data_IF_516223646482
#
_entry.id   IF_516223646482
#
_cell.length_a   1.000
_cell.length_b   1.000
_cell.length_c   1.000
_cell.angle_alpha   90.00
_cell.angle_beta   90.00
_cell.angle_gamma   90.00
#
_symmetry.space_group_name_H-M   'P 1'
#
loop_
_entity.id
_entity.type
_entity.pdbx_description
1 polymer ?
#
# COMPACT_ATOMS: atom_id res chain seq x y z
N UNK A 1 16.95 -10.00 45.99
CA UNK A 1 15.47 -9.51 46.08
C UNK A 1 14.46 -10.00 45.81
N UNK A 2 14.30 -11.39 46.20
CA UNK A 2 12.87 -12.04 46.02
C UNK A 2 13.23 -13.03 47.16
N UNK A 3 12.55 -12.48 48.65
CA UNK A 3 12.26 -13.06 49.65
C UNK A 3 11.28 -12.10 50.47
N UNK A 4 10.64 -12.21 49.75
CA UNK A 4 9.15 -11.69 50.39
C UNK A 4 8.31 -13.07 51.18
N UNK A 5 8.12 -12.73 52.30
CA UNK A 5 7.41 -13.51 53.77
C UNK A 5 6.49 -13.38 52.48
N UNK A 6 5.50 -14.64 52.42
CA UNK A 6 4.14 -15.01 52.52
C UNK A 6 3.54 -15.75 53.37
N UNK A 7 3.04 -15.11 54.17
CA UNK A 7 2.61 -15.86 55.52
C UNK A 7 1.62 -17.24 54.70
N UNK A 8 2.04 -18.48 55.36
CA UNK A 8 1.29 -19.81 54.83
C UNK A 8 -0.07 -20.09 54.94
N UNK A 9 -0.61 -19.57 54.53
CA UNK A 9 -2.17 -19.23 54.28
C UNK A 9 -3.21 -18.69 52.30
N UNK A 10 -2.09 -17.88 51.99
CA UNK A 10 -3.44 -17.49 50.96
C UNK A 10 -2.21 -16.75 49.55
N UNK A 11 -1.68 -17.82 49.28
CA UNK A 11 -0.91 -18.03 47.91
C UNK A 11 -1.94 -18.43 46.99
N UNK A 12 -2.89 -17.52 46.06
CA UNK A 12 -3.32 -17.72 44.63
C UNK A 12 -2.96 -18.38 44.30
N UNK A 13 -3.27 -19.50 43.76
CA UNK A 13 -2.38 -20.56 42.33
C UNK A 13 -2.08 -19.89 41.43
N UNK A 14 -3.11 -18.55 41.01
CA UNK A 14 -2.77 -18.11 40.04
C UNK A 14 -1.47 -16.89 39.45
N UNK A 15 -1.53 -16.46 40.57
CA UNK A 15 -0.36 -14.84 40.80
C UNK A 15 0.81 -15.71 40.84
N UNK A 16 1.08 -16.66 41.36
CA UNK A 16 2.49 -16.70 41.52
C UNK A 16 3.74 -17.26 40.29
N UNK A 17 2.90 -18.03 39.69
CA UNK A 17 3.34 -18.92 37.79
C UNK A 17 3.42 -17.31 36.93
N UNK A 18 2.48 -16.13 37.12
CA UNK A 18 2.08 -15.53 36.30
C UNK A 18 4.01 -14.96 36.59
N UNK A 19 3.80 -14.31 38.04
CA UNK A 19 4.63 -12.94 38.37
C UNK A 19 6.33 -13.89 38.04
N UNK A 20 6.46 -15.05 38.12
CA UNK A 20 7.40 -15.86 37.74
C UNK A 20 8.17 -16.00 36.22
N UNK A 21 7.10 -15.72 35.27
CA UNK A 21 6.73 -16.24 34.15
C UNK A 21 7.21 -14.17 33.92
N UNK A 22 6.31 -13.60 34.23
CA UNK A 22 6.88 -12.21 34.15
C UNK A 22 8.86 -11.59 34.74
N UNK A 23 8.76 -12.35 35.24
CA UNK A 23 10.75 -11.81 35.82
C UNK A 23 11.62 -12.25 35.17
N UNK A 24 10.57 -13.95 34.40
CA UNK A 24 11.44 -14.70 33.29
C UNK A 24 11.97 -13.78 31.97
N UNK A 25 10.50 -13.10 31.58
CA UNK A 25 10.83 -12.38 30.16
C UNK A 25 11.04 -11.18 30.08
N UNK A 26 11.29 -10.38 31.90
CA UNK A 26 11.68 -9.12 32.02
C UNK A 26 13.22 -9.67 31.81
N UNK A 27 14.23 -10.81 32.61
CA UNK A 27 15.08 -10.66 32.70
C UNK A 27 15.99 -11.07 31.59
N UNK A 28 15.23 -12.24 30.45
CA UNK A 28 15.29 -12.22 29.33
C UNK A 28 15.47 -11.06 28.28
N UNK A 29 14.43 -10.18 28.13
CA UNK A 29 14.98 -8.69 27.80
C UNK A 29 16.02 -8.24 27.79
N UNK A 30 16.25 -8.22 29.37
CA UNK A 30 17.38 -7.48 29.75
C UNK A 30 18.36 -7.87 29.27
N UNK A 31 18.80 -9.02 29.16
CA UNK A 31 20.11 -10.13 29.19
C UNK A 31 20.05 -9.84 27.38
N UNK A 32 19.16 -9.63 26.78
CA UNK A 32 19.14 -9.55 25.21
C UNK A 32 19.49 -7.97 24.86
N UNK A 33 19.35 -7.13 25.34
CA UNK A 33 19.62 -6.02 25.29
C UNK A 33 20.91 -5.24 25.50
N UNK A 34 21.74 -6.18 26.76
CA UNK A 34 22.91 -6.07 27.08
C UNK A 34 23.96 -6.62 25.79
N UNK A 35 23.36 -7.86 25.57
CA UNK A 35 24.86 -8.63 24.63
C UNK A 35 24.32 -8.14 22.94
N UNK A 36 23.16 -7.64 22.53
CA UNK A 36 23.37 -7.04 21.28
C UNK A 36 24.48 -5.89 21.10
N UNK A 37 24.73 -5.40 22.18
CA UNK A 37 25.74 -4.65 22.00
C UNK A 37 27.52 -4.69 21.42
N UNK A 38 27.24 -6.04 21.62
CA UNK A 38 28.90 -6.03 21.65
C UNK A 38 28.99 -7.77 20.25
N UNK A 39 27.99 -7.89 19.55
CA UNK A 39 28.08 -8.72 18.24
C UNK A 39 27.95 -8.32 16.73
N UNK A 40 28.35 -8.99 16.22
CA UNK A 40 28.73 -8.49 15.16
C UNK A 40 27.32 -8.76 13.63
N UNK A 41 27.31 -8.24 12.25
CA UNK A 41 25.81 -8.25 11.90
C UNK A 41 25.95 -9.67 11.90
N UNK A 42 26.61 -10.40 11.57
CA UNK A 42 25.97 -11.39 10.35
C UNK A 42 25.16 -12.87 12.01
N UNK A 43 26.01 -12.72 13.07
CA UNK A 43 25.09 -13.43 14.63
C UNK A 43 23.74 -12.62 14.57
N UNK A 44 23.74 -11.20 14.51
CA UNK A 44 22.47 -10.67 14.86
C UNK A 44 21.12 -10.84 14.47
N UNK A 45 21.36 -11.69 12.95
CA UNK A 45 20.51 -12.59 12.28
C UNK A 45 19.84 -13.79 12.63
N UNK A 46 20.86 -14.46 13.35
CA UNK A 46 20.51 -15.82 13.63
C UNK A 46 20.34 -16.03 15.07
N UNK A 47 20.89 -14.85 16.17
CA UNK A 47 19.66 -14.89 17.39
C UNK A 47 18.66 -13.89 17.50
N UNK A 48 18.29 -13.14 16.25
CA UNK A 48 16.87 -12.43 16.19
C UNK A 48 15.86 -14.01 15.83
N UNK A 49 16.17 -15.11 14.65
CA UNK A 49 15.68 -15.97 14.53
C UNK A 49 15.60 -16.77 15.36
N UNK A 50 16.31 -17.46 16.60
CA UNK A 50 16.34 -18.54 18.14
C UNK A 50 15.39 -17.37 18.64
N UNK A 51 15.39 -15.96 19.11
CA UNK A 51 14.53 -15.56 19.67
C UNK A 51 13.23 -15.32 19.06
N UNK A 52 12.87 -15.59 18.10
CA UNK A 52 11.35 -15.32 17.16
C UNK A 52 11.23 -16.94 17.65
N UNK A 53 11.63 -17.46 17.52
CA UNK A 53 11.40 -19.42 17.88
C UNK A 53 11.65 -19.70 19.18
N UNK A 54 11.63 -19.10 19.91
CA UNK A 54 11.55 -19.43 21.77
C UNK A 54 10.59 -18.39 21.40
N UNK A 55 10.15 -17.07 21.46
CA UNK A 55 8.72 -16.23 21.72
C UNK A 55 7.58 -17.33 20.84
N UNK A 56 8.11 -17.76 19.88
CA UNK A 56 6.66 -18.73 19.56
C UNK A 56 6.72 -19.67 20.45
N UNK A 57 7.47 -20.87 20.62
CA UNK A 57 7.04 -21.81 22.09
C UNK A 57 6.64 -21.25 23.02
N UNK A 58 7.09 -20.02 23.82
CA UNK A 58 6.41 -19.26 24.90
C UNK A 58 5.11 -19.10 24.52
N UNK A 59 4.60 -18.45 23.28
CA UNK A 59 3.26 -18.45 22.76
C UNK A 59 2.33 -19.88 22.66
N UNK A 60 2.81 -20.93 22.43
CA UNK A 60 2.58 -22.02 22.24
C UNK A 60 2.27 -22.57 23.45
N UNK A 61 3.06 -22.80 24.31
CA UNK A 61 2.64 -23.13 25.90
C UNK A 61 1.79 -21.92 26.75
N UNK A 62 1.95 -21.09 26.42
CA UNK A 62 0.52 -19.93 27.51
C UNK A 62 -1.03 -20.01 26.81
N UNK A 63 -0.55 -20.65 25.24
CA UNK A 63 -2.12 -21.12 24.78
C UNK A 63 -2.42 -22.63 25.68
N UNK A 64 -1.15 -23.44 25.68
CA UNK A 64 -1.95 -24.45 26.38
C UNK A 64 -2.14 -24.13 27.56
N UNK A 65 -1.65 -23.28 28.48
CA UNK A 65 -1.96 -22.61 29.89
C UNK A 65 -3.17 -22.29 29.25
N UNK A 66 -3.74 -21.28 28.77
CA UNK A 66 -5.16 -20.61 28.51
C UNK A 66 -6.25 -21.72 28.15
N UNK A 67 -5.95 -22.90 27.55
CA UNK A 67 -6.94 -23.85 27.20
C UNK A 67 -7.93 -24.27 28.73
N UNK A 68 -7.53 -24.69 29.57
CA UNK A 68 -8.13 -25.05 30.42
C UNK A 68 -9.13 -23.77 31.12
N UNK A 69 -8.66 -22.56 30.98
CA UNK A 69 -9.16 -21.02 31.31
C UNK A 69 -10.28 -20.75 30.16
N UNK A 70 -10.13 -21.45 28.96
CA UNK A 70 -11.11 -21.21 27.86
C UNK A 70 -11.96 -22.66 27.79
N UNK A 71 -12.08 -23.49 28.97
CA UNK A 71 -12.95 -24.60 29.28
C UNK A 71 -14.14 -23.44 29.82
N UNK A 72 -14.85 -23.01 29.03
CA UNK A 72 -16.08 -21.93 28.98
C UNK A 72 -17.27 -22.92 30.15
N UNK A 73 -17.40 -24.33 29.76
CA UNK A 73 -18.08 -25.23 30.09
C UNK A 73 -18.21 -25.40 31.47
N UNK A 74 -16.68 -25.43 32.02
CA UNK A 74 -16.37 -25.88 33.59
C UNK A 74 -16.70 -24.65 34.10
N UNK A 75 -16.36 -23.26 33.40
CA UNK A 75 -16.28 -21.55 33.85
C UNK A 75 -17.90 -21.69 34.12
N UNK A 76 -18.48 -21.78 33.21
CA UNK A 76 -20.35 -21.90 33.12
C UNK A 76 -20.96 -22.27 33.97
N UNK A 77 -20.74 -23.87 34.67
CA UNK A 77 -20.61 -24.31 35.65
C UNK A 77 -20.21 -23.78 37.35
N UNK A 78 -19.74 -23.20 37.41
CA UNK A 78 -18.68 -23.02 38.39
C UNK A 78 -19.61 -21.46 38.77
N UNK A 79 -19.80 -20.60 37.70
CA UNK A 79 -20.87 -19.12 37.75
C UNK A 79 -22.09 -19.49 38.20
N UNK A 80 -22.91 -20.84 37.54
CA UNK A 80 -24.08 -20.97 38.14
C UNK A 80 -24.17 -21.41 39.17
N UNK A 81 -23.18 -22.14 40.03
CA UNK A 81 -22.81 -22.54 41.36
C UNK A 81 -23.11 -21.24 42.31
N UNK A 82 -22.63 -19.96 41.61
CA UNK A 82 -22.64 -18.68 42.68
C UNK A 82 -23.99 -18.41 42.58
N UNK A 83 -24.91 -19.12 42.79
CA UNK A 83 -26.45 -18.63 43.13
C UNK A 83 -26.61 -17.58 43.75
N UNK A 84 -25.87 -16.31 44.49
CA UNK A 84 -26.68 -15.64 45.41
C UNK A 84 -26.77 -13.97 44.23
N UNK A 85 -26.13 -14.04 43.29
CA UNK A 85 -26.00 -12.55 42.61
C UNK A 85 -26.33 -12.42 41.71
N UNK A 86 -28.11 -12.22 41.13
CA UNK A 86 -28.96 -11.92 40.63
C UNK A 86 -28.39 -11.93 38.62
N UNK A 87 -29.53 -11.55 38.26
CA UNK A 87 -29.19 -12.19 36.53
C UNK A 87 -28.64 -10.28 36.09
N UNK A 88 -28.50 -9.44 36.68
CA UNK A 88 -28.06 -8.58 36.17
C UNK A 88 -26.25 -8.66 36.61
N UNK A 89 -26.00 -9.08 37.72
CA UNK A 89 -24.27 -9.01 37.62
C UNK A 89 -23.68 -10.29 37.04
N UNK A 90 -24.20 -11.03 36.86
CA UNK A 90 -23.99 -12.65 35.79
C UNK A 90 -23.88 -11.57 34.13
N UNK A 91 -24.51 -11.05 33.64
CA UNK A 91 -24.65 -10.49 32.58
C UNK A 91 -23.47 -9.38 32.21
N UNK A 92 -22.89 -8.63 32.98
CA UNK A 92 -21.98 -7.59 33.72
C UNK A 92 -20.36 -8.35 33.59
N UNK A 93 -20.18 -9.60 34.09
CA UNK A 93 -19.35 -10.50 34.33
C UNK A 93 -18.87 -11.04 32.50
N UNK A 94 -19.91 -11.56 32.41
CA UNK A 94 -19.93 -12.31 31.25
C UNK A 94 -19.48 -11.11 29.95
N UNK A 95 -19.97 -9.52 30.39
CA UNK A 95 -19.72 -8.91 29.21
C UNK A 95 -18.30 -8.33 29.28
N UNK A 96 -17.47 -7.94 30.29
CA UNK A 96 -16.62 -7.54 31.13
C UNK A 96 -15.59 -8.96 30.51
N UNK A 97 -15.63 -10.06 30.55
CA UNK A 97 -14.66 -11.47 30.33
C UNK A 97 -14.60 -11.24 28.69
N UNK A 98 -15.76 -11.09 28.28
CA UNK A 98 -15.74 -10.93 26.21
C UNK A 98 -15.06 -9.73 26.13
N UNK A 99 -15.04 -8.48 26.54
CA UNK A 99 -14.33 -7.48 26.47
C UNK A 99 -12.77 -7.52 26.15
N UNK A 100 -12.05 -8.30 27.58
CA UNK A 100 -10.96 -8.62 28.04
C UNK A 100 -10.83 -9.92 26.49
N UNK A 101 -11.36 -10.57 26.26
CA UNK A 101 -10.86 -11.44 25.37
C UNK A 101 -10.87 -10.89 24.02
N UNK A 102 -11.68 -10.17 23.70
CA UNK A 102 -11.57 -9.20 22.78
C UNK A 102 -10.18 -8.31 22.57
N UNK A 103 -9.68 -8.05 23.71
CA UNK A 103 -8.79 -7.18 23.48
C UNK A 103 -7.58 -7.63 23.85
N UNK A 104 -7.73 -8.74 24.33
CA UNK A 104 -5.98 -9.42 24.09
C UNK A 104 -6.27 -9.99 22.52
N UNK A 105 -7.00 -10.77 22.38
CA UNK A 105 -7.17 -10.84 20.24
C UNK A 105 -6.10 -10.33 20.10
N UNK A 106 -7.02 -8.42 20.17
CA UNK A 106 -6.49 -7.59 19.30
C UNK A 106 -5.05 -7.29 19.39
N UNK A 107 -4.99 -7.10 20.50
CA UNK A 107 -3.31 -7.17 21.02
C UNK A 107 -2.48 -8.42 20.21
N UNK A 108 -2.37 -9.35 20.22
CA UNK A 108 -2.47 -10.96 19.87
C UNK A 108 -1.83 -10.56 18.01
N UNK A 109 -3.26 -9.96 17.42
CA UNK A 109 -3.33 -9.71 15.99
C UNK A 109 -2.31 -8.54 15.60
N UNK A 110 -2.51 -7.21 16.57
CA UNK A 110 -1.08 -6.60 16.64
C UNK A 110 -0.32 -6.76 16.32
N UNK A 111 0.47 -7.45 17.50
CA UNK A 111 1.70 -8.47 17.80
C UNK A 111 2.31 -9.17 16.40
N UNK A 112 1.15 -9.98 15.95
CA UNK A 112 1.43 -10.90 14.79
C UNK A 112 1.93 -9.68 13.64
N UNK A 113 1.30 -8.50 13.14
CA UNK A 113 1.58 -7.53 12.47
C UNK A 113 2.68 -7.54 12.36
N UNK A 114 2.93 -6.66 13.61
CA UNK A 114 4.57 -5.95 14.48
C UNK A 114 5.21 -7.15 13.67
N UNK A 115 5.64 -8.69 14.09
CA UNK A 115 6.42 -9.20 13.91
C UNK A 115 6.75 -9.68 12.23
N UNK A 116 5.29 -9.50 11.47
CA UNK A 116 5.18 -10.29 10.28
C UNK A 116 6.17 -8.86 9.14
N UNK A 117 5.99 -7.54 9.69
CA UNK A 117 6.79 -6.32 9.16
C UNK A 117 8.09 -5.99 9.26
N UNK A 118 8.64 -6.70 10.78
CA UNK A 118 9.84 -7.07 10.68
C UNK A 118 10.63 -8.18 10.35
N UNK A 119 9.92 -8.96 9.75
CA UNK A 119 10.26 -10.31 9.34
C UNK A 119 10.49 -9.99 7.72
N UNK A 120 9.40 -9.35 7.76
CA UNK A 120 9.87 -8.45 5.47
C UNK A 120 10.49 -7.76 6.01
N UNK A 121 11.22 -6.63 6.74
CA UNK A 121 12.42 -5.91 6.59
C UNK A 121 13.38 -6.68 6.55
N UNK A 122 13.74 -7.31 7.48
CA UNK A 122 14.69 -8.57 7.93
C UNK A 122 15.15 -9.70 6.80
N UNK A 123 13.99 -9.66 5.84
CA UNK A 123 14.89 -10.79 4.74
C UNK A 123 15.77 -10.72 3.94
N UNK A 124 16.63 -10.98 4.22
CA UNK A 124 18.51 -10.99 3.52
C UNK A 124 18.32 -11.11 2.29
N UNK A 125 17.84 -11.70 1.73
CA UNK A 125 17.34 -12.00 0.06
C UNK A 125 16.79 -11.18 -0.70
N UNK A 126 16.37 -10.23 0.07
CA UNK A 126 15.78 -8.31 -0.31
C UNK A 126 16.98 -7.95 -0.37
N UNK A 127 17.61 -7.69 0.77
CA UNK A 127 18.46 -6.58 1.00
C UNK A 127 19.61 -6.94 0.29
N UNK A 128 19.95 -8.10 -0.34
CA UNK A 128 21.09 -8.06 -1.54
C UNK A 128 21.05 -7.41 -2.93
N UNK A 129 19.46 -6.93 -2.84
CA UNK A 129 18.87 -6.33 -4.11
C UNK A 129 18.95 -4.63 -3.68
N UNK A 130 19.31 -3.98 -2.56
CA UNK A 130 19.42 -2.98 -1.69
C UNK A 130 20.67 -2.78 -1.78
N UNK A 131 21.77 -3.63 -1.40
CA UNK A 131 23.15 -3.06 -1.38
C UNK A 131 23.87 -2.61 -2.76
N UNK A 132 23.45 -2.47 -3.68
CA UNK A 132 23.71 -1.45 -4.67
C UNK A 132 23.58 0.45 -4.62
N UNK A 133 22.49 0.26 -4.14
CA UNK A 133 21.98 1.85 -3.76
C UNK A 133 22.36 2.34 -2.22
N UNK A 134 23.17 2.87 -1.71
CA UNK A 134 24.03 4.16 -0.99
C UNK A 134 23.03 3.51 0.82
N UNK A 135 23.40 3.40 1.47
CA UNK A 135 24.31 3.33 3.23
C UNK A 135 24.01 4.83 4.00
N UNK A 136 23.60 6.21 2.94
CA UNK A 136 23.40 7.45 3.15
C UNK A 136 22.13 8.07 3.79
N UNK A 137 20.56 6.84 3.96
CA UNK A 137 19.41 7.27 3.92
C UNK A 137 19.49 7.14 5.16
N UNK A 138 20.13 5.67 5.88
CA UNK A 138 19.57 5.89 7.50
C UNK A 138 20.23 6.18 8.68
N UNK A 139 20.95 7.49 8.41
CA UNK A 139 21.45 8.30 9.41
C UNK A 139 20.95 9.57 9.71
N UNK A 140 19.60 9.40 8.98
CA UNK A 140 18.57 10.79 8.79
C UNK A 140 17.37 10.67 9.59
N UNK A 141 16.98 9.52 10.38
CA UNK A 141 15.66 9.51 11.27
C UNK A 141 15.37 10.58 11.97
N UNK A 142 14.97 11.30 12.15
CA UNK A 142 13.95 12.24 12.81
C UNK A 142 13.59 11.37 14.68
N UNK A 143 13.97 12.08 15.48
CA UNK A 143 13.22 11.98 16.71
C UNK A 143 11.66 11.75 16.39
N UNK A 144 11.14 12.82 15.73
CA UNK A 144 9.91 12.27 15.46
C UNK A 144 8.75 11.85 14.81
N UNK A 145 9.44 10.11 13.89
CA UNK A 145 8.98 9.40 13.13
C UNK A 145 9.05 8.02 14.12
N UNK A 146 9.89 8.19 15.28
CA UNK A 146 9.69 7.29 16.08
C UNK A 146 8.49 7.90 17.44
N UNK A 147 8.02 9.19 17.64
CA UNK A 147 7.33 9.57 18.44
C UNK A 147 5.86 9.33 17.90
N UNK A 148 5.61 9.20 16.51
CA UNK A 148 4.40 8.45 16.17
C UNK A 148 4.22 7.43 15.82
N UNK A 149 4.82 6.02 16.45
CA UNK A 149 4.38 5.09 17.02
C UNK A 149 4.65 5.19 18.49
N UNK A 150 5.10 5.69 18.90
CA UNK A 150 5.26 5.52 20.34
C UNK A 150 3.97 6.48 21.57
N UNK A 151 3.37 7.24 20.13
CA UNK A 151 1.85 7.96 21.55
C UNK A 151 1.11 7.12 21.32
N UNK A 152 0.48 5.48 20.31
CA UNK A 152 -0.41 5.09 20.40
C UNK A 152 -0.07 4.03 20.88
N UNK A 153 1.47 3.76 20.81
CA UNK A 153 1.18 2.86 21.77
C UNK A 153 1.34 3.26 23.58
N UNK A 154 1.81 4.15 23.95
CA UNK A 154 1.56 4.90 25.13
C UNK A 154 -0.01 5.15 25.58
N UNK A 155 -1.06 5.16 24.32
CA UNK A 155 -2.26 5.64 24.30
C UNK A 155 -2.70 4.56 24.91
N UNK A 156 -2.01 3.39 23.92
CA UNK A 156 -2.96 2.04 24.34
C UNK A 156 -2.77 1.22 26.10
N UNK A 157 -1.42 1.57 26.09
CA UNK A 157 -1.53 0.99 27.74
C UNK A 157 -2.02 2.17 28.45
N UNK A 158 -2.78 2.82 28.53
CA UNK A 158 -3.15 4.14 29.28
C UNK A 158 -4.62 3.71 29.18
N UNK A 159 -5.09 3.36 27.57
CA UNK A 159 -6.44 2.74 27.56
C UNK A 159 -7.43 1.51 28.69
N UNK A 160 -5.70 0.73 28.43
CA UNK A 160 -5.80 -0.16 29.45
C UNK A 160 -6.21 -0.27 31.23
N UNK A 161 -5.41 0.59 31.19
CA UNK A 161 -5.39 0.98 32.80
C UNK A 161 -6.75 1.66 32.57
N UNK A 162 -7.17 2.53 32.37
CA UNK A 162 -8.52 3.42 32.59
C UNK A 162 -9.72 2.31 32.75
N UNK A 163 -9.71 1.30 31.48
CA UNK A 163 -10.57 -0.29 31.68
C UNK A 163 -10.10 -1.11 32.94
N UNK A 164 -9.30 -1.35 33.28
CA UNK A 164 -8.86 -2.22 34.40
C UNK A 164 -9.15 -1.42 35.66
N UNK A 165 -8.91 0.26 35.99
CA UNK A 165 -9.54 0.87 36.79
C UNK A 165 -11.10 0.68 36.99
N UNK A 166 -11.36 1.12 35.97
CA UNK A 166 -12.82 1.41 35.94
C UNK A 166 -13.71 -0.44 36.09
N UNK A 167 -12.80 -1.76 35.65
CA UNK A 167 -13.36 -3.13 36.02
C UNK A 167 -13.04 -3.36 37.60
N UNK A 168 -12.27 -2.66 38.15
CA UNK A 168 -11.73 -2.96 39.37
C UNK A 168 -12.96 -2.22 40.28
N UNK A 169 -13.35 -1.17 40.13
CA UNK A 169 -13.79 0.11 40.94
C UNK A 169 -15.58 -0.67 40.75
N UNK A 170 -15.75 -1.29 39.42
CA UNK A 170 -17.01 -2.11 39.51
C UNK A 170 -16.85 -3.45 40.12
N UNK A 171 -15.53 -4.23 40.38
CA UNK A 171 -15.89 -5.30 41.11
C UNK A 171 -15.87 -4.82 43.27
N UNK A 172 -15.64 -3.71 43.18
CA UNK A 172 -15.45 -3.85 44.52
C UNK A 172 -16.79 -3.02 44.87
N UNK A 173 -17.97 -2.63 44.85
CA UNK A 173 -19.28 -2.16 44.92
C UNK A 173 -20.13 -3.38 45.87
N UNK A 174 -20.03 -4.03 46.46
CA UNK A 174 -20.86 -4.24 47.86
C UNK A 174 -20.98 -2.94 48.36
N UNK A 175 -20.99 -1.84 47.99
CA UNK A 175 -21.51 -0.30 48.39
C UNK A 175 -22.92 -0.23 48.23
N UNK A 176 -23.86 -0.24 49.02
CA UNK A 176 -24.87 0.56 48.99
C UNK A 176 -25.12 2.45 48.66
N UNK A 177 -25.47 2.63 47.27
CA UNK A 177 -25.48 3.69 47.09
C UNK A 177 -26.91 4.10 46.59
N UNK A 178 -27.91 5.40 47.18
CA UNK A 178 -28.92 5.56 46.94
C UNK A 178 -29.40 7.27 46.18
N UNK A 179 -28.10 7.23 45.60
CA UNK A 179 -28.33 8.74 44.58
C UNK A 179 -27.75 7.97 43.21
N UNK A 180 -28.40 9.25 42.21
CA UNK A 180 -27.83 8.48 40.81
C UNK A 180 -26.62 9.49 40.59
N UNK A 181 -25.48 8.90 41.42
CA UNK A 181 -24.11 9.30 41.51
C UNK A 181 -23.08 9.50 40.61
N UNK A 182 -23.01 10.54 40.14
CA UNK A 182 -21.66 10.42 38.95
C UNK A 182 -21.20 9.20 38.51
N UNK A 183 -20.96 8.30 39.25
CA UNK A 183 -20.70 7.10 38.91
C UNK A 183 -21.06 6.30 37.90
N UNK A 184 -22.11 5.98 37.61
CA UNK A 184 -23.27 5.51 37.03
C UNK A 184 -23.24 6.47 35.96
N UNK A 185 -23.22 7.46 35.39
CA UNK A 185 -22.51 8.16 34.34
C UNK A 185 -21.64 7.44 33.59
N UNK A 186 -20.38 7.94 34.03
CA UNK A 186 -18.92 7.56 34.28
C UNK A 186 -19.05 5.80 33.27
N UNK A 187 -20.03 5.09 33.62
CA UNK A 187 -20.10 3.93 33.43
C UNK A 187 -20.32 4.03 32.37
N UNK A 188 -21.99 4.26 31.76
CA UNK A 188 -22.24 4.64 30.62
C UNK A 188 -21.53 5.17 29.71
N UNK A 189 -20.58 6.50 30.04
CA UNK A 189 -19.49 6.66 29.03
C UNK A 189 -18.71 5.81 28.66
N UNK A 190 -18.01 4.83 29.56
CA UNK A 190 -16.85 3.74 29.05
C UNK A 190 -16.47 3.17 27.92
N UNK A 191 -17.68 2.53 27.54
CA UNK A 191 -17.76 1.81 26.64
C UNK A 191 -17.63 2.71 24.92
N UNK A 192 -18.33 4.06 24.92
CA UNK A 192 -18.51 4.61 24.34
C UNK A 192 -16.83 5.23 24.02
N UNK A 193 -15.82 5.66 25.45
CA UNK A 193 -14.72 5.79 25.56
C UNK A 193 -13.85 4.71 24.90
N UNK A 194 -14.02 3.76 25.05
CA UNK A 194 -13.14 2.77 24.67
C UNK A 194 -13.41 2.28 23.15
N UNK A 195 -14.56 2.61 22.24
CA UNK A 195 -14.40 2.46 21.14
C UNK A 195 -13.83 3.76 20.63
N UNK A 196 -14.10 4.98 20.70
CA UNK A 196 -13.29 5.85 20.36
C UNK A 196 -11.81 6.01 20.40
N UNK A 197 -11.56 5.54 21.25
CA UNK A 197 -10.35 4.69 21.69
C UNK A 197 -9.77 4.05 20.51
N UNK A 198 -10.22 2.51 20.21
CA UNK A 198 -10.05 1.62 19.02
C UNK A 198 -9.79 2.39 17.79
N UNK A 199 -10.81 3.83 17.57
CA UNK A 199 -10.73 3.79 16.28
C UNK A 199 -9.59 4.99 15.77
N UNK A 200 -9.30 5.79 16.69
CA UNK A 200 -7.71 6.35 17.11
C UNK A 200 -6.96 5.79 16.92
N UNK A 201 -6.61 4.30 17.55
CA UNK A 201 -5.32 3.13 17.22
C UNK A 201 -5.53 2.91 15.59
N UNK A 202 -6.95 2.08 14.89
CA UNK A 202 -7.11 1.66 13.95
C UNK A 202 -6.45 2.65 12.98
N UNK A 203 -7.44 4.29 12.83
CA UNK A 203 -6.82 5.40 12.24
C UNK A 203 -5.18 5.59 12.29
N UNK A 204 -4.29 5.60 13.17
CA UNK A 204 -3.44 5.54 13.41
C UNK A 204 -2.44 4.32 12.92
N UNK A 205 -3.14 3.61 12.58
CA UNK A 205 -2.40 2.38 12.11
C UNK A 205 -2.21 1.94 10.73
N UNK A 206 -3.64 2.82 9.76
CA UNK A 206 -3.76 3.23 8.59
C UNK A 206 -3.00 3.92 8.03
N UNK A 207 -2.69 5.05 9.02
CA UNK A 207 -1.73 5.93 8.26
C UNK A 207 -0.09 5.54 8.52
N UNK A 208 0.21 4.80 9.09
CA UNK A 208 1.64 4.73 9.49
C UNK A 208 1.39 3.02 8.47
N UNK A 209 0.81 2.59 8.26
CA UNK A 209 0.55 1.70 6.94
C UNK A 209 0.91 1.95 5.77
N UNK A 210 -0.04 3.34 5.33
CA UNK A 210 -0.01 3.96 4.23
C UNK A 210 1.38 4.51 3.94
N UNK A 211 2.17 5.34 4.93
CA UNK A 211 3.06 5.67 4.93
C UNK A 211 4.28 4.72 4.79
N UNK A 212 4.57 3.80 5.14
CA UNK A 212 5.25 2.92 5.03
C UNK A 212 5.06 2.31 3.95
N UNK A 213 4.18 1.91 3.67
CA UNK A 213 3.91 1.78 1.87
C UNK A 213 3.91 2.32 0.61
N UNK A 214 3.91 3.67 0.70
CA UNK A 214 4.52 5.13 0.11
C UNK A 214 5.50 5.08 0.26
N UNK A 215 6.40 5.14 1.64
CA UNK A 215 8.00 5.38 1.53
C UNK A 215 8.84 3.66 1.42
N UNK A 216 8.13 2.42 1.07
CA UNK A 216 9.14 1.58 0.44
C UNK A 216 8.71 1.48 -1.24
N UNK A 217 7.15 1.76 -1.67
CA UNK A 217 7.25 1.83 -2.81
C UNK A 217 7.66 2.87 -3.70
N UNK A 218 7.87 3.66 -3.02
CA UNK A 218 8.43 5.18 -4.09
C UNK A 218 10.00 5.00 -4.74
N UNK A 219 11.07 4.18 -4.06
CA UNK A 219 11.79 3.65 -4.74
C UNK A 219 11.89 2.63 -5.91
N UNK A 220 10.79 1.65 -6.07
CA UNK A 220 10.61 1.32 -7.06
C UNK A 220 10.14 1.52 -8.30
N UNK A 221 8.79 2.86 -7.72
CA UNK A 221 8.35 3.70 -8.90
C UNK A 221 9.84 4.27 -9.55
N UNK A 222 10.44 5.04 -9.40
CA UNK A 222 11.50 5.79 -9.63
C UNK A 222 12.55 4.97 -10.23
N UNK A 223 12.67 3.53 -9.87
CA UNK A 223 13.66 2.35 -10.80
C UNK A 223 12.86 1.87 -12.35
N UNK A 224 10.73 1.91 -12.56
CA UNK A 224 10.77 1.58 -13.45
C UNK A 224 10.60 2.96 -14.11
N UNK A 225 10.25 3.48 -13.35
CA UNK A 225 10.42 5.11 -14.38
C UNK A 225 11.73 5.57 -15.33
N UNK A 226 12.54 5.00 -14.59
CA UNK A 226 14.13 5.03 -14.84
C UNK A 226 14.35 4.46 -16.46
N UNK A 227 13.63 3.06 -16.13
CA UNK A 227 13.92 2.03 -17.08
C UNK A 227 12.70 2.51 -18.08
N UNK A 228 11.59 2.46 -17.99
CA UNK A 228 10.56 3.34 -19.07
C UNK A 228 11.20 4.59 -19.62
N UNK A 229 12.21 5.56 -19.28
CA UNK A 229 12.58 6.84 -19.49
C UNK A 229 13.79 6.05 -20.73
N UNK A 230 14.82 4.93 -20.03
CA UNK A 230 15.84 4.21 -20.87
C UNK A 230 15.18 3.57 -22.15
N UNK A 231 14.35 3.04 -21.64
CA UNK A 231 13.93 2.22 -22.74
C UNK A 231 13.00 2.96 -23.97
N UNK A 232 12.31 3.69 -23.54
CA UNK A 232 11.70 5.36 -24.45
C UNK A 232 12.75 5.89 -25.16
N UNK A 233 14.18 6.10 -24.80
CA UNK A 233 15.02 7.17 -25.33
C UNK A 233 15.78 5.95 -26.44
N UNK A 234 15.52 4.25 -25.78
CA UNK A 234 16.14 3.55 -26.98
C UNK A 234 15.32 3.48 -28.38
N UNK A 235 14.02 3.28 -27.91
CA UNK A 235 12.66 3.52 -28.94
C UNK A 235 13.33 4.40 -29.80
N UNK A 236 13.46 5.25 -28.94
CA UNK A 236 13.50 6.41 -30.43
C UNK A 236 14.78 6.90 -30.61
N UNK A 237 16.34 6.00 -30.52
CA UNK A 237 17.31 6.48 -30.87
C UNK A 237 17.43 5.14 -32.36
N UNK A 238 16.81 3.92 -31.83
CA UNK A 238 16.66 2.62 -33.03
C UNK A 238 15.69 3.38 -33.90
N UNK A 239 14.35 4.28 -33.86
CA UNK A 239 13.52 4.86 -34.68
C UNK A 239 14.49 6.35 -34.78
N UNK A 240 15.53 5.94 -35.19
CA UNK A 240 15.60 6.92 -36.14
C UNK A 240 15.45 6.87 -37.67
N UNK A 241 14.01 7.33 -37.23
CA UNK A 241 12.94 7.12 -38.72
C UNK A 241 14.04 7.90 -39.89
N UNK A 242 13.93 6.85 -40.87
CA UNK A 242 15.11 7.33 -41.77
C UNK A 242 14.34 8.66 -42.47
N UNK A 243 15.19 9.71 -42.91
CA UNK A 243 14.69 11.25 -43.05
C UNK A 243 14.73 10.96 -45.18
N UNK A 244 13.79 10.69 -45.13
CA UNK A 244 13.60 10.79 -46.67
C UNK A 244 13.69 12.01 -47.94
N UNK A 245 13.02 12.76 -47.46
CA UNK A 245 13.09 14.46 -48.33
C UNK A 245 12.71 15.26 -47.55
N UNK A 246 12.76 16.77 -47.84
CA UNK A 246 12.07 17.67 -47.43
C UNK A 246 11.12 18.09 -48.85
N UNK A 247 9.68 18.56 -48.12
CA UNK A 247 8.83 18.94 -48.95
C UNK A 247 8.68 20.38 -49.41
N UNK A 248 9.53 21.35 -48.51
CA UNK A 248 10.02 22.27 -49.18
C UNK A 248 10.75 22.78 -50.31
N UNK A 249 11.39 21.97 -50.20
CA UNK A 249 12.98 21.67 -51.72
C UNK A 249 12.56 20.74 -53.01
N UNK A 250 11.08 20.62 -52.93
CA UNK A 250 10.34 20.14 -54.32
C UNK A 250 9.57 20.88 -54.95
N UNK A 251 10.08 20.96 -55.62
CA UNK A 251 10.39 20.73 -56.98
C UNK A 251 11.99 21.40 -56.72
N UNK A 252 12.62 21.23 -56.65
CA UNK A 252 14.29 21.38 -56.69
C UNK A 252 15.48 20.58 -56.10
N UNK A 253 16.03 21.12 -54.94
CA UNK A 253 17.59 19.88 -54.35
C UNK A 253 17.43 18.91 -54.02
N UNK A 254 15.87 18.55 -53.50
CA UNK A 254 15.64 17.47 -52.74
C UNK A 254 14.71 16.45 -53.95
N UNK A 255 14.76 16.83 -55.24
CA UNK A 255 13.81 15.78 -56.67
C UNK A 255 14.80 14.30 -56.43
N UNK A 256 16.13 14.40 -56.55
CA UNK A 256 16.78 13.17 -56.83
C UNK A 256 17.01 12.25 -55.70
N UNK A 257 16.25 12.53 -54.45
CA UNK A 257 16.19 11.82 -53.31
C UNK A 257 14.70 11.53 -53.27
N UNK A 258 13.54 12.28 -53.59
CA UNK A 258 12.71 11.52 -54.12
C UNK A 258 12.74 10.71 -55.06
N UNK A 259 13.18 10.94 -56.08
CA UNK A 259 13.11 9.72 -57.44
C UNK A 259 13.79 8.49 -57.04
N UNK A 260 14.92 8.51 -56.04
CA UNK A 260 15.97 7.42 -55.60
C UNK A 260 14.82 6.64 -54.57
N UNK A 261 14.21 7.60 -53.36
CA UNK A 261 13.21 6.99 -52.88
C UNK A 261 12.39 6.08 -53.29
N UNK A 262 11.52 6.47 -54.91
CA UNK A 262 10.53 5.91 -54.90
C UNK A 262 10.26 4.87 -56.13
N UNK A 263 11.90 4.82 -56.13
CA UNK A 263 12.15 3.57 -57.58
C UNK A 263 12.48 2.71 -56.44
N UNK A 264 13.15 2.94 -55.57
CA UNK A 264 13.92 1.93 -54.79
C UNK A 264 12.80 0.98 -53.42
N UNK A 265 11.71 1.69 -53.58
CA UNK A 265 10.55 1.29 -52.68
C UNK A 265 9.62 0.83 -52.78
N UNK A 266 9.17 1.57 -54.63
CA UNK A 266 8.20 1.14 -55.43
C UNK A 266 8.51 0.43 -56.79
N UNK A 267 9.92 0.51 -56.48
CA UNK A 267 10.36 -0.06 -57.87
C UNK A 267 9.48 0.36 -59.41
N UNK A 268 9.77 1.69 -59.23
CA UNK A 268 8.77 2.44 -60.13
C UNK A 268 10.29 2.68 -61.10
N UNK A 269 10.34 2.33 -62.12
CA UNK A 269 11.62 2.46 -63.08
C UNK A 269 11.63 3.71 -63.77
N UNK A 270 10.41 3.95 -64.27
CA UNK A 270 9.78 5.06 -65.20
C UNK A 270 10.23 6.44 -64.40
N UNK A 271 10.35 6.39 -63.45
CA UNK A 271 10.35 7.65 -62.65
C UNK A 271 11.70 8.36 -62.66
N UNK A 272 13.08 7.74 -63.69
CA UNK A 272 13.86 8.41 -63.91
C UNK A 272 13.73 9.51 -64.75
N UNK A 273 12.60 9.22 -65.37
CA UNK A 273 12.43 10.55 -66.56
C UNK A 273 10.75 11.45 -66.48
N UNK A 274 10.95 11.05 -65.14
CA UNK A 274 9.23 11.65 -64.84
C UNK A 274 9.51 13.23 -64.31
N UNK A 275 9.04 14.09 -64.97
CA UNK A 275 8.63 15.60 -64.78
C UNK A 275 8.24 15.65 -63.25
N UNK A 276 8.75 16.32 -61.99
CA UNK A 276 8.18 16.73 -61.16
C UNK A 276 7.46 17.98 -61.29
N UNK A 277 6.50 18.36 -60.78
CA UNK A 277 6.19 19.15 -60.75
C UNK A 277 4.82 19.45 -58.97
N UNK A 278 5.14 20.87 -58.51
CA UNK A 278 3.98 21.09 -57.45
C UNK A 278 2.53 21.78 -58.10
N UNK A 279 1.66 21.09 -58.18
CA UNK A 279 0.14 21.75 -58.75
C UNK A 279 -0.11 22.55 -57.47
N UNK A 280 -0.28 22.23 -56.01
CA UNK A 280 -0.62 23.34 -55.26
C UNK A 280 0.50 23.09 -54.14
N UNK A 281 0.68 24.07 -53.06
CA UNK A 281 1.50 24.06 -51.86
C UNK A 281 1.29 22.52 -51.23
N UNK A 282 0.28 21.73 -51.48
CA UNK A 282 -0.08 20.60 -50.83
C UNK A 282 -0.13 19.82 -51.22
N UNK A 283 0.39 19.54 -52.95
CA UNK A 283 0.38 18.32 -53.84
C UNK A 283 1.71 18.78 -54.83
N UNK A 284 2.35 17.43 -54.80
CA UNK A 284 3.30 16.89 -55.70
C UNK A 284 2.77 15.83 -56.62
N UNK A 285 2.77 16.29 -58.22
CA UNK A 285 2.50 15.54 -59.03
C UNK A 285 3.85 14.69 -60.05
N UNK A 286 4.52 13.74 -60.30
CA UNK A 286 5.30 13.52 -60.99
C UNK A 286 4.84 12.19 -62.02
N UNK A 287 4.87 12.94 -63.64
CA UNK A 287 4.03 12.14 -64.52
C UNK A 287 5.52 11.94 -65.55
N UNK A 288 5.13 11.09 -67.02
CA UNK A 288 6.28 11.02 -68.05
C UNK A 288 5.67 11.41 -68.99
N UNK A 289 5.54 12.39 -70.11
CA UNK A 289 5.30 12.47 -71.03
C UNK A 289 4.39 11.82 -72.13
N UNK A 290 5.07 10.28 -71.80
CA UNK A 290 5.18 9.09 -73.22
C UNK A 290 4.26 8.26 -72.41
N UNK A 291 3.30 7.85 -71.34
CA UNK A 291 2.83 7.08 -70.42
C UNK A 291 1.93 7.65 -69.95
N UNK A 292 0.64 7.01 -69.15
CA UNK A 292 -0.39 7.60 -68.39
C UNK A 292 0.34 7.24 -66.81
N UNK A 293 1.27 7.11 -66.76
CA UNK A 293 1.55 6.63 -65.58
C UNK A 293 2.15 7.90 -64.77
N UNK A 294 1.31 7.92 -63.33
CA UNK A 294 1.50 8.88 -62.76
C UNK A 294 1.52 8.29 -61.06
N UNK A 295 2.90 9.61 -60.65
CA UNK A 295 2.50 9.28 -58.45
C UNK A 295 2.55 10.85 -58.43
N UNK A 296 0.99 10.77 -57.38
CA UNK A 296 0.66 11.64 -56.57
C UNK A 296 0.94 11.98 -54.95
N UNK A 297 1.14 13.06 -54.25
CA UNK A 297 1.83 12.73 -52.94
C UNK A 297 0.85 14.45 -52.36
N UNK A 298 -0.01 13.81 -51.87
CA UNK A 298 -0.53 15.03 -50.85
C UNK A 298 -0.56 14.78 -49.65
N UNK A 299 -0.15 16.19 -49.31
CA UNK A 299 0.11 16.70 -48.03
C UNK A 299 -1.27 17.11 -47.43
N UNK A 300 -1.74 16.39 -46.37
CA UNK A 300 -2.95 16.25 -45.14
C UNK A 300 -2.94 18.09 -45.17
N UNK A 301 -4.43 18.47 -44.67
CA UNK A 301 -4.78 19.87 -44.18
C UNK A 301 -3.84 20.35 -42.89
N UNK A 302 -3.72 19.35 -42.27
CA UNK A 302 -2.77 19.29 -40.91
C UNK A 302 -1.26 19.66 -41.35
N UNK A 303 -0.99 19.36 -42.08
CA UNK A 303 0.66 19.12 -42.25
C UNK A 303 1.29 17.84 -41.55
N UNK A 304 0.71 16.78 -40.80
CA UNK A 304 0.96 15.84 -40.31
C UNK A 304 1.56 14.41 -41.06
N UNK A 305 0.74 14.41 -42.53
CA UNK A 305 0.91 13.47 -43.30
C UNK A 305 1.12 13.03 -44.48
N UNK A 306 2.06 12.57 -45.48
CA UNK A 306 1.47 13.08 -47.04
C UNK A 306 1.38 11.42 -47.14
N UNK A 307 -0.17 11.01 -48.23
CA UNK A 307 -0.38 10.35 -48.85
C UNK A 307 0.28 10.31 -50.37
N UNK A 308 1.03 8.96 -50.41
CA UNK A 308 1.34 8.73 -51.64
C UNK A 308 0.24 7.74 -52.76
N UNK A 309 0.09 8.19 -53.90
CA UNK A 309 -1.15 7.33 -54.85
C UNK A 309 -0.45 7.11 -55.99
N UNK A 310 -0.07 6.10 -56.55
CA UNK A 310 0.47 5.52 -57.89
C UNK A 310 -0.24 5.52 -58.72
N UNK A 311 -0.62 5.71 -59.96
CA UNK A 311 -1.30 5.58 -61.09
C UNK A 311 -1.83 3.88 -61.41
N UNK A 312 -1.58 2.17 -60.91
CA UNK A 312 -1.72 1.61 -60.43
C UNK A 312 -2.56 0.82 -59.92
N UNK A 313 -2.98 1.72 -58.60
CA UNK A 313 -4.09 1.89 -57.26
C UNK A 313 -3.03 1.66 -56.25
N UNK A 314 -1.55 2.12 -56.12
CA UNK A 314 -1.12 1.12 -54.97
C UNK A 314 -1.23 2.88 -53.98
N UNK A 315 -1.24 2.79 -52.94
CA UNK A 315 -1.27 3.94 -52.17
C UNK A 315 -0.21 3.76 -50.54
N UNK A 316 0.28 4.73 -50.08
CA UNK A 316 0.85 4.86 -49.17
C UNK A 316 1.06 6.06 -48.08
N UNK A 317 1.76 6.00 -47.10
CA UNK A 317 1.48 7.25 -45.95
C UNK A 317 2.36 7.42 -45.46
N UNK A 318 3.28 8.57 -45.02
CA UNK A 318 4.10 9.08 -44.80
C UNK A 318 3.86 10.35 -43.59
N UNK A 319 4.87 10.15 -42.64
CA UNK A 319 5.06 11.34 -41.42
C UNK A 319 5.76 12.47 -42.06
N UNK A 320 4.84 13.56 -41.15
CA UNK A 320 5.42 14.43 -42.01
C UNK A 320 5.98 15.66 -40.46
N UNK A 321 7.12 15.85 -40.68
CA UNK A 321 7.55 16.49 -39.03
C UNK A 321 8.22 18.20 -39.80
N UNK A 322 7.66 19.33 -38.89
CA UNK A 322 8.29 20.46 -38.84
C UNK A 322 9.71 20.73 -38.23
N UNK A 323 10.78 20.57 -38.86
CA UNK A 323 11.96 20.97 -38.06
C UNK A 323 12.81 22.24 -38.78
N UNK A 324 13.06 23.24 -37.93
CA UNK A 324 13.91 24.31 -38.21
C UNK A 324 12.43 25.04 -39.40
N UNK A 325 11.59 25.22 -39.12
CA UNK A 325 10.27 26.00 -40.43
C UNK A 325 10.11 25.22 -41.42
N UNK A 326 11.11 24.35 -41.55
CA UNK A 326 11.01 22.79 -42.70
C UNK A 326 9.92 21.96 -42.45
N UNK A 327 9.25 21.55 -43.82
CA UNK A 327 8.34 20.33 -44.08
C UNK A 327 9.68 19.00 -44.23
N UNK A 328 9.79 18.23 -43.60
CA UNK A 328 10.18 17.26 -43.98
C UNK A 328 9.77 15.79 -43.25
N UNK A 329 9.92 15.37 -44.91
CA UNK A 329 9.05 13.42 -44.67
C UNK A 329 9.99 12.48 -44.58
N UNK A 330 9.38 11.79 -43.51
CA UNK A 330 10.18 10.53 -42.67
C UNK A 330 8.99 9.32 -43.14
N UNK A 331 9.75 8.33 -43.24
CA UNK A 331 9.09 6.80 -43.49
C UNK A 331 8.10 7.16 -42.34
N UNK A 332 6.98 5.96 -42.58
CA UNK A 332 5.74 5.34 -41.66
C UNK A 332 6.78 4.73 -41.36
N UNK A 333 7.46 4.44 -40.06
CA UNK A 333 7.98 3.29 -39.72
C UNK A 333 6.64 2.06 -39.73
N UNK A 334 7.06 1.22 -40.41
CA UNK A 334 5.54 0.00 -40.69
C UNK A 334 6.38 -0.85 -39.17
N UNK A 335 5.95 -0.05 -37.96
CA UNK A 335 6.31 -0.58 -36.57
C UNK A 335 6.03 -2.41 -36.59
N UNK A 336 6.36 -3.39 -36.50
CA UNK A 336 6.11 -4.27 -37.08
C UNK A 336 5.24 -4.83 -36.12
N UNK A 337 4.17 -5.64 -36.06
CA UNK A 337 3.41 -6.04 -35.26
C UNK A 337 3.54 -6.43 -34.04
N UNK A 338 4.93 -7.10 -33.65
CA UNK A 338 5.46 -7.29 -32.09
C UNK A 338 5.86 -6.12 -31.68
N UNK A 339 6.24 -4.87 -32.67
CA UNK A 339 6.77 -3.35 -31.34
C UNK A 339 5.19 -2.67 -31.64
N UNK A 340 4.39 -2.95 -32.36
CA UNK A 340 2.87 -2.13 -31.87
C UNK A 340 2.41 -2.77 -30.82
N UNK A 341 2.50 -4.12 -30.42
CA UNK A 341 1.94 -5.15 -29.38
C UNK A 341 3.07 -4.29 -27.93
N UNK A 342 4.28 -4.06 -28.25
CA UNK A 342 5.31 -3.79 -27.27
C UNK A 342 4.50 -2.35 -26.83
N UNK A 343 4.11 -1.52 -27.55
CA UNK A 343 3.77 -0.16 -27.29
C UNK A 343 2.53 -0.16 -26.50
N UNK A 344 1.59 -1.33 -26.81
CA UNK A 344 0.18 -1.92 -26.32
C UNK A 344 0.87 -2.06 -24.94
N UNK A 345 1.35 -2.83 -24.16
CA UNK A 345 1.68 -3.58 -23.04
C UNK A 345 2.05 -2.54 -22.46
N UNK A 346 3.67 -1.61 -22.36
CA UNK A 346 3.83 -0.41 -22.15
C UNK A 346 2.77 0.30 -21.58
N UNK A 347 1.66 0.48 -22.49
CA UNK A 347 0.17 1.52 -21.85
C UNK A 347 -0.59 0.89 -20.94
N UNK A 348 -0.40 -0.71 -21.41
CA UNK A 348 -1.51 -1.16 -20.22
C UNK A 348 -0.76 -1.25 -18.81
N UNK A 349 0.33 -1.46 -18.95
CA UNK A 349 1.91 -1.37 -17.46
C UNK A 349 1.45 -0.47 -16.86
N UNK A 350 1.54 0.70 -17.94
CA UNK A 350 1.47 2.71 -17.06
C UNK A 350 0.08 2.86 -16.68
N UNK A 351 -0.98 2.21 -17.19
CA UNK A 351 -2.76 1.84 -16.88
C UNK A 351 -2.71 1.48 -15.69
N UNK A 352 -2.02 0.57 -15.58
CA UNK A 352 -2.18 -0.52 -14.29
C UNK A 352 -1.59 -0.25 -13.16
N UNK A 353 -0.16 0.66 -13.24
CA UNK A 353 0.84 1.33 -12.33
C UNK A 353 -0.38 2.63 -11.35
N UNK A 354 -0.69 3.16 -12.84
CA UNK A 354 -1.85 4.66 -11.92
C UNK A 354 -2.65 4.29 -11.55
N UNK A 355 -3.57 3.22 -11.88
CA UNK A 355 -4.79 2.49 -11.57
C UNK A 355 -4.87 1.95 -9.65
N UNK A 356 -3.39 1.71 -9.64
CA UNK A 356 -3.20 0.73 -8.70
C UNK A 356 -2.69 1.96 -7.33
N UNK A 357 -1.91 2.85 -7.56
CA UNK A 357 -1.98 4.69 -7.22
C UNK A 357 -3.28 5.42 -6.95
N UNK A 358 -4.15 5.31 -7.68
CA UNK A 358 -5.64 5.59 -7.74
C UNK A 358 -6.29 5.26 -6.71
N UNK A 359 -6.10 3.73 -6.91
CA UNK A 359 -7.22 2.77 -6.51
C UNK A 359 -6.73 2.93 -4.50
N UNK A 360 -5.31 3.04 -4.60
CA UNK A 360 -4.51 3.04 -2.85
C UNK A 360 -5.61 4.13 -1.81
N UNK A 361 -5.24 5.19 -3.13
CA UNK A 361 -5.86 6.27 -1.56
C UNK A 361 -7.56 6.23 -1.99
N UNK A 362 -8.32 6.16 -2.97
CA UNK A 362 -9.98 5.59 -2.80
C UNK A 362 -10.33 4.89 -1.99
N UNK A 363 -9.52 3.73 -1.76
CA UNK A 363 -10.58 2.24 -1.20
C UNK A 363 -9.57 2.69 0.23
N UNK A 364 -8.87 3.74 0.01
CA UNK A 364 -8.60 3.70 2.04
C UNK A 364 -9.49 4.55 2.29
N UNK A 365 -9.94 6.05 1.93
CA UNK A 365 -10.98 6.75 1.93
C UNK A 365 -12.50 6.25 2.09
N UNK A 366 -12.80 5.42 1.15
CA UNK A 366 -14.21 4.59 1.34
C UNK A 366 -13.75 3.55 2.62
N UNK A 367 -13.02 2.79 2.95
CA UNK A 367 -12.66 1.95 4.13
C UNK A 367 -12.72 3.23 5.19
N UNK A 368 -12.56 4.17 5.83
CA UNK A 368 -12.71 5.15 6.50
C UNK A 368 -13.95 6.02 6.62
N UNK A 369 -14.40 6.17 5.59
CA UNK A 369 -15.83 6.48 5.40
C UNK A 369 -16.92 5.38 5.82
N UNK A 370 -16.74 4.35 5.59
CA UNK A 370 -17.50 3.26 5.90
C UNK A 370 -17.15 2.81 7.14
N UNK A 371 -16.45 2.96 7.87
CA UNK A 371 -16.14 3.06 9.28
C UNK A 371 -16.72 4.30 10.08
N UNK A 372 -16.59 5.02 9.62
CA UNK A 372 -17.32 6.66 9.65
C UNK A 372 -18.33 6.12 10.56
N UNK A 373 -19.15 5.50 9.65
CA UNK A 373 -20.73 5.56 9.02
C UNK A 373 -21.39 4.53 9.70
N UNK A 374 -20.70 3.60 10.03
CA UNK A 374 -20.73 2.30 11.04
C UNK A 374 -21.11 2.81 12.38
N UNK A 375 -19.84 3.91 12.75
CA UNK A 375 -19.73 4.49 13.95
C UNK A 375 -21.12 5.47 14.38
N UNK A 376 -21.46 6.06 13.23
CA UNK A 376 -22.37 7.28 13.86
C UNK A 376 -24.03 6.51 14.13
N UNK A 377 -23.79 5.41 13.13
CA UNK A 377 -24.99 4.20 13.64
C UNK A 377 -25.09 3.54 14.31
N UNK A 378 -23.53 2.90 15.17
CA UNK A 378 -23.85 2.32 16.64
C UNK A 378 -23.97 3.16 17.64
N UNK A 379 -23.37 5.36 17.46
CA UNK A 379 -23.29 5.90 18.76
C UNK A 379 -25.18 6.34 18.73
N UNK A 380 -25.81 6.53 17.65
CA UNK A 380 -27.43 6.51 17.14
C UNK A 380 -28.12 5.11 18.25
N UNK A 381 -27.99 4.45 18.07
CA UNK A 381 -28.51 2.98 18.93
C UNK A 381 -28.44 3.18 20.13
N UNK A 382 -27.03 3.76 20.95
CA UNK A 382 -26.55 3.75 22.28
C UNK A 382 -27.41 4.82 22.43
N UNK A 383 -27.50 5.76 22.06
CA UNK A 383 -28.29 7.20 22.15
C UNK A 383 -29.85 7.36 22.37
N UNK A 384 -30.23 6.43 21.26
CA UNK A 384 -31.73 6.06 21.28
C UNK A 384 -31.65 5.41 22.75
N UNK A 385 -31.06 3.80 23.18
CA UNK A 385 -31.27 3.49 24.58
C UNK A 385 -31.10 4.23 25.78
N UNK A 386 -30.05 4.86 25.53
CA UNK A 386 -30.06 6.35 26.99
C UNK A 386 -31.17 6.61 27.07
N UNK A 387 -32.17 7.45 25.98
CA UNK A 387 -32.74 8.31 25.84
C UNK A 387 -34.19 7.61 26.53
N UNK A 388 -34.67 6.68 25.82
CA UNK A 388 -35.14 5.53 26.43
C UNK A 388 -35.48 5.10 27.73
N UNK A 389 -34.18 5.12 28.49
CA UNK A 389 -33.93 4.58 30.09
C UNK A 389 -34.20 6.06 30.45
N UNK A 390 -33.56 7.19 29.67
CA UNK A 390 -34.09 8.20 30.62
C UNK A 390 -35.54 8.86 30.83
N UNK A 391 -36.65 8.38 29.53
CA UNK A 391 -38.00 8.64 29.90
C UNK A 391 -38.12 7.39 30.71
N UNK A 392 -38.09 6.29 31.21
CA UNK A 392 -38.25 5.60 32.08
C UNK A 392 -38.08 5.80 33.47
N UNK A 393 -37.09 6.58 33.81
CA UNK A 393 -36.92 6.98 34.79
C UNK A 393 -37.22 8.14 35.63
N UNK A 394 -38.73 9.21 34.35
CA UNK A 394 -38.34 10.48 34.23
C UNK A 394 -40.09 10.11 34.85
#
# INVERSE_FOLDING_TARGET
MVTIMTEPGLANPITEPLLFWTVILYLAFLFHSWKIKELNDDIKSIEILFLSGALGYVFLKLSDYLTPIIDVHKWLNYLKSLDPFGPSLMFNLYFGIILILIYYLLLALFTFLILSIIQFCVDPNKQILYKYHRFKILRKYKITELLGIGIPLILLSFGGIFFAIGGIMVFSKSMKFSSLDFWSIIYLLSPIFGIIFLLLVLIGLGRILYLTFKKYSQPFIHIILDKVKKFQFTINSQLNVPYLFSWDKIPGSDNERLLDFLKKNYGVDWIKRAQIKKIDPNTIFANTAYTKNYILLILNNKKTKVNLEIGNGRTDEFIVEIKNNKLNIYNFLNFNKKQKLLLIYIWIYLAIITLIEFKGEYLFRVIIDCILLLLLFIILIFYKKIYTLWQELK
#
